data_IF_882860054813
#
_entry.id   IF_882860054813
#
_cell.length_a   1.000
_cell.length_b   1.000
_cell.length_c   1.000
_cell.angle_alpha   90.00
_cell.angle_beta   90.00
_cell.angle_gamma   90.00
#
_symmetry.space_group_name_H-M   'P 1'
#
loop_
_entity.id
_entity.type
_entity.pdbx_description
1 polymer ?
#
# COMPACT_ATOMS: atom_id res chain seq x y z
N UNK A 1 -8.49 -6.38 -13.90
CA UNK A 1 -7.22 -5.96 -13.13
C UNK A 1 -8.27 -4.30 -13.25
N UNK A 2 -8.92 -3.97 -11.82
CA UNK A 2 -9.32 -2.25 -11.99
C UNK A 2 -7.78 -1.29 -12.20
N UNK A 3 -8.44 0.04 -12.10
CA UNK A 3 -7.13 0.91 -12.87
C UNK A 3 -6.46 1.06 -11.63
N UNK A 4 -6.63 1.21 -10.63
CA UNK A 4 -5.98 1.65 -8.96
C UNK A 4 -5.08 -0.01 -9.02
N UNK A 5 -5.68 -0.91 -8.95
CA UNK A 5 -4.92 -2.39 -8.70
C UNK A 5 -3.38 -2.46 -9.66
N UNK A 6 -3.29 -1.52 -10.54
CA UNK A 6 -1.88 -1.13 -11.34
C UNK A 6 -0.95 -0.35 -10.57
N UNK A 7 -1.61 0.48 -9.76
CA UNK A 7 -0.55 1.38 -8.66
C UNK A 7 0.23 0.54 -7.25
N UNK A 8 -0.43 -0.80 -7.15
CA UNK A 8 -0.24 -1.97 -5.84
C UNK A 8 1.22 -2.19 -6.69
N UNK A 9 2.26 -2.28 -6.13
CA UNK A 9 3.15 -2.78 -5.61
C UNK A 9 3.33 -3.83 -4.60
N UNK A 10 4.45 -4.93 -5.04
CA UNK A 10 5.18 -5.55 -3.59
C UNK A 10 6.16 -5.36 -3.10
N UNK A 11 6.52 -4.57 -2.24
CA UNK A 11 8.13 -4.18 -1.48
C UNK A 11 8.67 -5.53 -0.27
N UNK A 12 9.60 -5.55 -1.07
CA UNK A 12 10.52 -6.67 -0.23
C UNK A 12 11.83 -5.60 0.58
N UNK A 13 11.37 -5.47 1.62
CA UNK A 13 12.07 -5.09 2.91
C UNK A 13 12.92 -5.63 4.05
N UNK A 14 12.22 -5.69 5.17
CA UNK A 14 12.69 -6.36 6.16
C UNK A 14 11.72 -7.52 6.29
N UNK A 15 10.33 -7.41 5.56
CA UNK A 15 9.71 -7.99 5.33
C UNK A 15 8.95 -7.83 4.28
N UNK A 16 8.33 -9.25 3.51
CA UNK A 16 7.40 -8.37 1.87
C UNK A 16 6.15 -8.04 2.64
N UNK A 17 5.84 -7.46 1.64
CA UNK A 17 4.44 -6.45 2.00
C UNK A 17 3.88 -5.57 1.01
N UNK A 18 3.12 -4.68 0.88
CA UNK A 18 1.98 -4.35 -0.54
C UNK A 18 2.68 -2.61 0.19
N UNK A 19 3.07 -2.50 -0.97
CA UNK A 19 2.63 -0.89 -1.53
C UNK A 19 2.00 0.22 -2.85
N UNK A 20 1.65 1.55 -2.67
CA UNK A 20 1.08 1.69 -4.07
C UNK A 20 1.66 3.29 -4.43
N UNK A 21 1.70 3.50 -5.88
CA UNK A 21 2.15 4.60 -6.05
C UNK A 21 1.26 5.49 -5.93
N UNK A 22 1.95 7.13 -5.53
CA UNK A 22 1.10 8.08 -5.09
C UNK A 22 1.78 9.51 -5.96
N UNK A 23 2.84 9.23 -6.79
CA UNK A 23 3.40 10.48 -7.65
C UNK A 23 4.02 9.57 -8.86
N UNK A 24 3.75 9.31 -9.69
CA UNK A 24 4.60 8.33 -10.62
C UNK A 24 5.40 9.41 -11.48
N UNK A 25 5.23 10.31 -11.44
CA UNK A 25 6.48 11.50 -12.20
C UNK A 25 7.82 11.22 -11.32
N UNK A 26 7.18 11.66 -10.35
CA UNK A 26 8.60 11.39 -8.80
C UNK A 26 9.28 10.47 -8.57
N UNK A 27 8.34 8.85 -9.36
CA UNK A 27 8.45 7.83 -8.66
C UNK A 27 7.92 7.25 -6.59
N UNK A 28 7.33 8.31 -6.23
CA UNK A 28 7.25 8.30 -5.10
C UNK A 28 5.59 6.97 -4.78
N UNK A 29 6.10 6.17 -3.42
CA UNK A 29 5.53 5.41 -3.01
C UNK A 29 5.02 5.17 -2.35
N UNK A 30 3.67 4.63 -1.32
CA UNK A 30 3.87 4.62 -0.06
C UNK A 30 3.75 2.91 1.05
N UNK A 31 4.09 2.85 1.55
CA UNK A 31 4.25 1.48 2.65
C UNK A 31 4.26 1.70 3.55
N UNK A 32 4.03 0.37 4.20
CA UNK A 32 3.87 0.46 5.70
C UNK A 32 6.03 0.67 6.51
N UNK A 33 6.01 1.35 7.52
CA UNK A 33 7.30 1.58 7.88
C UNK A 33 7.67 0.35 8.31
N UNK A 34 7.22 -0.80 8.71
CA UNK A 34 7.90 -2.22 9.56
C UNK A 34 7.93 -2.70 8.30
N UNK A 35 7.42 -2.52 7.37
CA UNK A 35 7.79 -3.45 6.16
C UNK A 35 9.24 -3.48 5.52
N UNK A 36 9.33 -1.96 5.71
CA UNK A 36 11.10 -1.39 5.19
C UNK A 36 12.06 -1.69 6.25
N UNK A 37 11.59 -1.66 7.42
CA UNK A 37 12.39 -1.37 8.34
C UNK A 37 13.67 -0.54 9.27
N UNK A 38 14.47 -0.82 9.26
CA UNK A 38 15.52 0.04 9.36
C UNK A 38 16.22 0.49 7.82
N UNK A 39 16.28 -0.11 6.66
CA UNK A 39 16.76 -0.20 5.45
C UNK A 39 16.61 1.00 4.89
N UNK A 40 17.64 1.54 4.12
CA UNK A 40 17.14 2.41 3.53
C UNK A 40 17.23 2.03 1.89
N UNK A 41 17.36 1.19 1.52
CA UNK A 41 16.94 0.72 -0.21
C UNK A 41 16.22 -0.77 0.13
N UNK A 42 15.08 -0.60 -0.83
CA UNK A 42 14.05 -2.02 -0.55
C UNK A 42 13.92 -2.16 -2.13
N UNK A 43 13.41 -3.13 -2.46
CA UNK A 43 12.74 -3.86 -3.86
C UNK A 43 11.73 -3.88 -4.19
N UNK A 44 11.41 -3.17 -5.22
CA UNK A 44 10.09 -3.23 -5.64
C UNK A 44 9.45 -4.03 -6.69
N UNK A 45 7.96 -4.58 -6.79
CA UNK A 45 7.71 -5.14 -8.35
C UNK A 45 6.57 -4.73 -8.39
N UNK A 46 6.35 -4.04 -9.53
CA UNK A 46 4.87 -3.81 -10.34
C UNK A 46 4.38 -5.05 -10.95
N UNK A 47 3.31 -5.04 -10.38
CA UNK A 47 1.90 -6.31 -11.01
C UNK A 47 2.09 -6.00 -12.40
N UNK A 48 2.33 -5.39 -13.71
CA UNK A 48 2.26 -5.76 -14.58
C UNK A 48 4.09 -6.90 -15.21
N UNK A 49 5.14 -7.05 -14.16
CA UNK A 49 6.01 -8.44 -14.12
C UNK A 49 7.00 -7.89 -14.48
N UNK A 50 7.31 -6.41 -14.86
CA UNK A 50 8.37 -5.66 -14.56
C UNK A 50 9.20 -6.31 -13.77
N UNK A 51 10.88 -6.36 -14.17
CA UNK A 51 11.92 -6.78 -12.83
C UNK A 51 11.63 -6.12 -12.14
N UNK A 52 12.08 -6.31 -10.65
CA UNK A 52 12.32 -5.50 -9.59
C UNK A 52 13.23 -4.60 -9.42
N UNK A 53 12.09 -3.34 -9.13
CA UNK A 53 13.12 -2.09 -9.42
C UNK A 53 13.58 -1.61 -7.93
N UNK A 54 15.12 -1.03 -7.63
CA UNK A 54 15.42 -0.63 -6.74
C UNK A 54 15.04 0.35 -6.57
N UNK A 55 14.39 1.10 -5.31
CA UNK A 55 13.49 2.01 -4.34
C UNK A 55 14.71 2.33 -2.91
N UNK A 56 14.73 3.91 -3.07
CA UNK A 56 14.89 3.99 -1.42
C UNK A 56 14.20 4.61 -0.56
N UNK A 57 14.27 4.26 0.68
CA UNK A 57 13.29 4.36 1.66
C UNK A 57 13.90 6.00 2.10
N UNK A 58 13.00 6.90 1.43
CA UNK A 58 13.13 8.19 2.08
C UNK A 58 12.99 8.78 3.50
N UNK A 59 14.25 9.97 3.69
CA UNK A 59 14.28 10.00 5.75
C UNK A 59 13.34 10.76 6.16
N UNK A 60 12.36 11.09 5.63
CA UNK A 60 10.83 11.67 5.61
C UNK A 60 9.78 10.94 5.98
N UNK A 61 9.89 9.87 6.77
CA UNK A 61 8.45 8.86 6.60
C UNK A 61 8.23 8.85 8.45
N UNK A 62 7.43 8.63 9.16
CA UNK A 62 6.52 8.44 10.38
C UNK A 62 6.69 7.18 10.68
N UNK A 63 7.24 6.76 11.87
CA UNK A 63 7.36 5.71 12.89
C UNK A 63 5.69 5.41 13.35
N UNK A 64 5.87 6.10 13.73
CA UNK A 64 4.48 6.96 14.73
C UNK A 64 3.50 6.50 13.99
N UNK A 65 3.13 6.56 12.66
CA UNK A 65 2.44 6.14 12.01
C UNK A 65 2.18 5.07 11.20
N UNK A 66 3.41 4.32 11.44
CA UNK A 66 4.04 2.62 10.70
C UNK A 66 3.32 3.39 8.90
N UNK A 67 4.06 4.48 8.53
CA UNK A 67 3.93 4.92 6.95
C UNK A 67 5.11 5.19 6.42
N UNK A 68 6.00 4.56 5.36
CA UNK A 68 6.87 5.14 4.73
C UNK A 68 6.77 5.54 3.45
N UNK A 69 7.91 6.28 3.29
CA UNK A 69 8.01 6.63 1.50
C UNK A 69 8.98 6.21 1.01
N UNK A 70 9.02 5.99 -0.40
CA UNK A 70 9.91 5.36 -1.14
C UNK A 70 9.97 5.95 -2.73
N UNK A 71 10.70 5.97 -3.23
CA UNK A 71 11.58 6.30 -4.30
C UNK A 71 12.23 5.12 -5.00
N UNK A 72 11.19 5.20 -6.30
CA UNK A 72 12.08 4.52 -7.28
C UNK A 72 12.68 4.97 -8.37
N UNK A 73 13.63 4.50 -8.66
CA UNK A 73 15.07 4.97 -9.20
C UNK A 73 15.18 5.12 -10.62
N UNK A 74 14.34 4.22 -11.42
CA UNK A 74 14.07 4.08 -12.49
C UNK A 74 12.08 4.49 -13.08
N UNK A 75 12.05 5.40 -13.84
CA UNK A 75 10.85 5.96 -14.07
C UNK A 75 10.12 4.38 -14.47
N UNK A 76 8.60 5.16 -14.06
CA UNK A 76 7.41 3.98 -14.08
C UNK A 76 6.87 4.02 -14.82
N UNK A 77 6.34 2.93 -15.33
CA UNK A 77 5.35 2.75 -16.89
C UNK A 77 4.74 3.72 -16.74
N UNK A 78 4.30 4.21 -17.97
CA UNK A 78 3.32 5.34 -18.33
C UNK A 78 2.18 4.86 -17.65
N UNK A 79 1.09 3.64 -17.98
CA UNK A 79 0.34 3.16 -17.87
C UNK A 79 -0.07 3.07 -16.21
N UNK A 80 0.88 2.92 -15.59
CA UNK A 80 0.64 3.25 -14.01
C UNK A 80 0.16 4.27 -13.32
N UNK A 81 -1.31 4.09 -12.67
CA UNK A 81 -2.20 4.99 -12.34
C UNK A 81 -1.57 5.67 -11.05
N UNK A 82 -1.68 7.49 -11.00
CA UNK A 82 -1.61 8.44 -10.03
C UNK A 82 -2.84 8.05 -9.11
N UNK A 83 -3.53 7.41 -8.26
CA UNK A 83 -4.88 7.08 -7.35
C UNK A 83 -4.89 8.35 -6.72
N UNK A 84 -5.43 9.31 -6.36
CA UNK A 84 -6.10 9.88 -5.71
C UNK A 84 -6.24 9.33 -3.86
N UNK A 85 -4.93 10.11 -3.30
CA UNK A 85 -5.83 9.94 -1.65
C UNK A 85 -7.15 10.57 -1.43
N UNK A 86 -8.02 9.51 -0.41
CA UNK A 86 -8.73 10.15 -0.24
C UNK A 86 -8.79 10.91 1.12
N UNK A 87 -9.79 11.96 1.12
CA UNK A 87 -9.68 12.93 2.25
C UNK A 87 -10.70 13.00 3.57
N UNK A 88 -11.66 11.98 3.36
CA UNK A 88 -12.35 11.42 3.90
C UNK A 88 -12.70 9.99 4.43
N UNK A 89 -12.68 9.53 5.32
CA UNK A 89 -13.33 8.14 5.69
C UNK A 89 -15.09 7.74 6.18
N UNK A 90 -15.92 7.68 4.97
CA UNK A 90 -17.31 7.62 5.06
C UNK A 90 -17.97 6.45 5.56
N UNK A 91 -18.34 6.12 6.71
CA UNK A 91 -18.79 4.69 7.67
C UNK A 91 -20.34 4.16 6.72
N UNK A 92 -20.37 3.20 6.62
CA UNK A 92 -21.48 2.52 5.82
C UNK A 92 -21.00 1.65 4.28
N UNK A 93 -20.08 2.87 3.64
CA UNK A 93 -19.41 2.50 2.31
C UNK A 93 -18.62 0.97 2.50
N UNK A 94 -18.41 0.42 1.29
CA UNK A 94 -18.07 -0.66 1.25
C UNK A 94 -16.35 -0.45 0.64
N UNK A 95 -15.74 -1.27 1.16
CA UNK A 95 -14.20 -1.25 0.93
C UNK A 95 -13.65 -2.25 -0.24
N UNK A 96 -12.56 -2.06 -0.85
CA UNK A 96 -11.73 -2.78 -1.32
C UNK A 96 -10.17 -2.68 -0.87
N UNK A 97 -9.88 -4.06 -0.45
CA UNK A 97 -8.22 -3.87 -0.42
C UNK A 97 -7.26 -5.07 -1.41
N UNK A 98 -6.44 -4.87 -1.96
CA UNK A 98 -5.80 -5.73 -2.88
C UNK A 98 -3.87 -5.58 -2.56
N UNK A 99 -3.34 -6.63 -2.26
CA UNK A 99 -1.81 -6.88 -1.77
C UNK A 99 -1.39 -7.83 -1.62
N UNK A 100 -0.20 -8.07 -1.60
CA UNK A 100 0.62 -9.26 -1.46
C UNK A 100 1.12 -9.63 0.03
N UNK A 101 0.83 -10.97 0.19
CA UNK A 101 1.26 -11.68 1.59
C UNK A 101 2.42 -12.04 2.16
N UNK A 102 2.78 -11.74 3.57
CA UNK A 102 3.85 -11.56 3.91
C UNK A 102 4.39 -13.27 3.34
N UNK A 103 3.91 -13.97 3.74
CA UNK A 103 4.26 -15.06 3.25
C UNK A 103 5.09 -15.53 1.74
N UNK A 104 4.92 -14.98 1.44
CA UNK A 104 5.86 -15.17 0.04
C UNK A 104 5.06 -15.43 -1.33
N UNK A 105 3.51 -15.17 -1.17
CA UNK A 105 3.09 -15.66 -2.29
C UNK A 105 3.10 -14.57 -3.64
N UNK A 106 2.96 -15.52 -4.67
CA UNK A 106 3.51 -14.83 -5.66
C UNK A 106 2.48 -13.43 -6.19
N UNK A 107 0.91 -14.23 -5.93
CA UNK A 107 -0.44 -12.97 -5.98
C UNK A 107 -0.45 -13.07 -5.53
N UNK A 108 -1.14 -11.87 -5.19
CA UNK A 108 -2.27 -10.55 -4.34
C UNK A 108 -3.01 -11.05 -4.10
N UNK A 109 -3.72 -10.63 -3.08
CA UNK A 109 -4.94 -11.70 -2.54
C UNK A 109 -5.83 -10.30 -2.21
N UNK A 110 -7.27 -10.50 -2.64
CA UNK A 110 -8.35 -9.20 -2.05
C UNK A 110 -9.09 -9.22 -1.06
N UNK A 111 -9.45 -8.32 -0.45
CA UNK A 111 -10.21 -8.31 1.00
C UNK A 111 -10.94 -7.29 0.42
N UNK A 112 -12.68 -7.73 0.92
CA UNK A 112 -13.78 -6.82 0.69
C UNK A 112 -14.37 -7.05 2.12
N UNK A 113 -15.33 -5.65 2.08
CA UNK A 113 -16.06 -5.56 3.60
C UNK A 113 -16.54 -4.34 3.71
N UNK A 114 -17.30 -3.72 5.24
CA UNK A 114 -17.54 -2.51 4.71
C UNK A 114 -16.35 -1.14 6.10
N UNK A 115 -16.43 0.14 5.50
CA UNK A 115 -15.69 0.78 6.40
C UNK A 115 -17.21 1.24 8.15
N UNK A 116 -16.62 0.91 9.24
CA UNK A 116 -17.06 1.47 10.31
C UNK A 116 -17.19 2.85 10.36
N UNK A 117 -15.71 3.56 10.01
CA UNK A 117 -15.28 4.56 10.32
C UNK A 117 -14.00 4.75 10.74
N UNK A 118 -14.31 6.13 11.26
CA UNK A 118 -12.20 6.69 11.68
C UNK A 118 -12.42 7.05 13.68
N UNK A 119 -11.07 6.96 13.76
CA UNK A 119 -11.02 7.38 15.28
C UNK A 119 -9.66 7.12 15.58
N UNK A 120 -9.47 6.40 17.31
CA UNK A 120 -7.99 6.21 17.71
C UNK A 120 -7.77 4.86 18.05
N UNK A 121 -6.75 4.42 18.09
CA UNK A 121 -6.69 3.38 18.88
C UNK A 121 -4.88 4.07 19.42
N UNK A 122 -4.69 3.60 20.68
CA UNK A 122 -3.47 3.93 21.41
C UNK A 122 -2.82 5.46 21.37
N UNK A 123 -4.06 6.23 20.48
CA UNK A 123 -3.68 7.79 20.87
C UNK A 123 -3.41 7.86 18.96
N UNK A 124 -3.18 7.20 17.94
CA UNK A 124 -3.11 7.32 16.60
C UNK A 124 -4.62 6.85 16.06
N UNK A 125 -4.43 8.28 14.81
CA UNK A 125 -5.87 7.70 13.60
C UNK A 125 -5.78 6.36 13.25
N UNK A 126 -6.97 6.32 13.16
CA UNK A 126 -7.32 4.71 12.69
C UNK A 126 -8.36 4.71 11.97
N UNK A 127 -8.66 3.75 10.72
CA UNK A 127 -9.77 3.10 10.12
C UNK A 127 -10.63 1.98 10.78
N UNK A 128 -11.84 2.27 10.96
CA UNK A 128 -12.05 0.51 11.46
C UNK A 128 -12.89 -0.11 10.24
N UNK A 129 -12.35 -1.21 10.15
CA UNK A 129 -13.22 -1.84 9.18
C UNK A 129 -13.77 -3.46 9.93
N UNK A 130 -14.91 -3.98 8.91
CA UNK A 130 -15.12 -5.32 9.26
C UNK A 130 -15.16 -5.85 8.14
N UNK A 131 -15.05 -6.92 7.88
CA UNK A 131 -14.75 -8.21 7.16
C UNK A 131 -14.94 -9.76 7.44
N UNK A 132 -15.47 -10.11 6.45
CA UNK A 132 -15.49 -11.96 6.98
C UNK A 132 -14.36 -12.57 6.79
N UNK A 133 -13.11 -11.79 5.83
CA UNK A 133 -11.70 -12.36 5.59
C UNK A 133 -10.92 -11.83 6.48
N UNK A 134 -9.90 -12.64 7.03
CA UNK A 134 -8.62 -12.68 8.00
C UNK A 134 -7.67 -12.68 6.75
N UNK A 135 -7.12 -11.80 6.33
CA UNK A 135 -5.70 -12.54 5.85
C UNK A 135 -4.97 -11.19 6.62
N UNK A 136 -4.11 -11.70 6.94
CA UNK A 136 -2.65 -11.45 7.39
C UNK A 136 -1.94 -11.30 6.45
N UNK A 137 -0.90 -10.31 6.31
CA UNK A 137 0.55 -9.74 5.67
C UNK A 137 -0.01 -8.80 4.53
N UNK A 138 -0.83 -8.12 4.38
CA UNK A 138 -1.07 -7.16 3.93
C UNK A 138 -1.03 -5.87 3.75
N UNK A 139 0.42 -5.40 4.63
CA UNK A 139 0.58 -4.66 5.72
C UNK A 139 1.00 -3.50 4.03
N UNK A 140 0.74 -2.78 4.25
CA UNK A 140 0.77 -0.93 3.47
C UNK A 140 0.10 -1.21 1.90
N UNK A 141 -1.42 -2.25 2.28
CA UNK A 141 -2.04 -2.53 0.90
C UNK A 141 -3.13 -1.37 1.20
N UNK A 142 -3.00 -0.56 -0.34
CA UNK A 142 -4.29 0.64 -0.09
C UNK A 142 -5.68 0.17 0.11
N UNK A 143 -6.01 1.20 0.85
CA UNK A 143 -8.10 1.03 0.95
C UNK A 143 -8.82 1.50 0.12
N UNK A 144 -9.54 1.12 -0.89
CA UNK A 144 -10.21 1.85 -1.58
C UNK A 144 -12.02 1.90 -1.18
N UNK A 145 -12.24 2.90 -1.08
CA UNK A 145 -13.92 3.08 -1.30
C UNK A 145 -14.18 2.90 -2.51
N UNK A 146 -15.74 1.83 -2.55
CA UNK A 146 -15.99 1.42 -3.95
C UNK A 146 -17.12 2.56 -4.42
N UNK A 147 -17.73 3.67 -3.39
CA UNK A 147 -18.54 4.42 -3.39
C UNK A 147 -17.97 5.96 -3.91
N UNK A 148 -16.82 6.24 -4.12
CA UNK A 148 -16.33 7.05 -4.21
C UNK A 148 -15.76 7.15 -6.18
#
# INVERSE_FOLDING_TARGET
>A
MSDWERAVVRVDGEQTGTGFVVDRECGLLLTCAHVVGGRTEVRVRLVNGAADLPAHVLENWSSDLDAALLQVLAPLPEETPEPLLGLEVVPGHRFRSWGYHYAGEEHPLTIEGNIRGSGHIDGQPAVFLSSVEVAEGMSGAPLVDLET
#
